data_IF_527503108383
#
_entry.id   IF_527503108383
#
_cell.length_a   1.000
_cell.length_b   1.000
_cell.length_c   1.000
_cell.angle_alpha   90.00
_cell.angle_beta   90.00
_cell.angle_gamma   90.00
#
_symmetry.space_group_name_H-M   'P 1'
#
loop_
_entity.id
_entity.type
_entity.pdbx_description
1 polymer ?
#
# COMPACT_ATOMS: atom_id res chain seq x y z
N UNK A 1 -7.16 15.13 12.63
CA UNK A 1 -7.54 14.67 11.44
C UNK A 1 -7.06 13.39 11.27
N UNK A 2 -7.37 12.22 10.91
CA UNK A 2 -6.85 10.90 10.63
C UNK A 2 -6.88 10.70 8.89
N UNK A 3 -6.13 10.97 8.45
CA UNK A 3 -5.44 10.94 6.81
C UNK A 3 -5.33 9.46 6.33
N UNK A 4 -6.51 9.17 5.70
CA UNK A 4 -6.50 8.18 4.85
C UNK A 4 -6.15 8.14 3.22
N UNK A 5 -5.02 6.67 3.28
CA UNK A 5 -5.15 5.87 1.62
C UNK A 5 -5.99 5.03 1.68
N UNK A 6 -6.58 4.97 0.01
CA UNK A 6 -7.07 3.59 -0.29
C UNK A 6 -6.53 3.01 -1.39
N UNK A 7 -6.23 1.81 -1.29
CA UNK A 7 -5.22 0.88 -2.26
C UNK A 7 -6.40 -0.11 -2.69
N UNK A 8 -5.74 -0.44 -4.23
CA UNK A 8 -6.68 -1.62 -4.82
C UNK A 8 -6.21 -2.71 -4.57
N UNK A 9 -6.58 -3.97 -4.03
CA UNK A 9 -6.24 -5.15 -3.74
C UNK A 9 -5.52 -6.01 -5.04
N UNK A 10 -6.20 -5.98 -5.81
CA UNK A 10 -5.35 -6.80 -6.95
C UNK A 10 -4.27 -6.65 -7.60
N UNK A 11 -3.38 -5.68 -6.95
CA UNK A 11 -2.23 -5.12 -7.82
C UNK A 11 -2.22 -4.30 -9.01
N UNK A 12 -1.80 -3.14 -8.48
CA UNK A 12 -1.33 -1.98 -9.22
C UNK A 12 -1.29 -0.72 -8.29
N UNK A 13 -0.89 0.16 -9.38
CA UNK A 13 -0.29 1.53 -8.24
C UNK A 13 -1.54 2.14 -7.97
N UNK A 14 -1.54 2.72 -6.59
CA UNK A 14 -2.60 2.89 -6.62
C UNK A 14 -2.65 4.82 -6.16
N UNK A 15 -3.58 5.03 -6.33
CA UNK A 15 -3.98 6.70 -6.59
C UNK A 15 -3.42 7.27 -5.12
N UNK A 16 -2.58 8.19 -5.13
CA UNK A 16 -1.70 8.78 -4.37
C UNK A 16 -2.73 9.82 -3.62
N UNK A 17 -4.01 10.08 -3.70
CA UNK A 17 -5.14 11.31 -2.91
C UNK A 17 -5.16 10.79 -1.17
N UNK A 18 -3.89 11.45 -0.71
CA UNK A 18 -4.22 11.27 0.79
C UNK A 18 -5.22 12.49 1.46
N UNK A 19 -6.58 11.70 1.49
CA UNK A 19 -7.59 13.01 2.16
C UNK A 19 -8.29 12.45 3.41
N UNK A 20 -8.95 13.03 3.93
CA UNK A 20 -9.60 12.98 5.19
C UNK A 20 -10.41 11.37 5.02
N UNK A 21 -10.02 10.41 5.91
CA UNK A 21 -11.13 9.35 5.82
C UNK A 21 -12.24 9.22 6.10
N UNK A 22 -12.76 9.99 6.73
CA UNK A 22 -14.10 9.83 6.41
C UNK A 22 -15.15 10.54 5.50
N UNK A 23 -14.43 11.14 4.58
CA UNK A 23 -14.85 11.87 2.98
C UNK A 23 -13.95 10.88 2.40
N UNK A 24 -13.23 9.39 2.55
CA UNK A 24 -13.12 8.12 1.47
C UNK A 24 -14.09 7.00 1.99
N UNK A 25 -14.85 7.44 3.00
CA UNK A 25 -15.51 6.35 3.33
C UNK A 25 -17.14 6.47 2.70
N UNK A 26 -17.43 7.66 2.66
CA UNK A 26 -18.61 8.13 1.95
C UNK A 26 -18.54 8.48 0.88
N UNK A 27 -17.59 8.64 0.36
CA UNK A 27 -17.27 8.39 -1.19
C UNK A 27 -17.76 6.39 -1.48
N UNK A 28 -17.05 6.11 -0.89
CA UNK A 28 -17.19 4.57 -1.05
C UNK A 28 -18.64 4.22 -1.28
N UNK A 29 -19.31 4.65 0.00
CA UNK A 29 -20.57 4.25 0.09
C UNK A 29 -21.51 4.56 -0.95
N UNK A 30 -21.30 6.10 -0.78
CA UNK A 30 -22.27 6.91 -2.35
C UNK A 30 -21.88 6.15 -3.74
N UNK A 31 -20.98 5.53 -4.07
CA UNK A 31 -20.44 5.11 -5.40
C UNK A 31 -20.49 3.39 -5.07
N UNK A 32 -21.38 2.92 -3.95
CA UNK A 32 -21.55 1.50 -3.81
C UNK A 32 -19.74 0.57 -4.12
N UNK A 33 -18.47 1.02 -3.96
CA UNK A 33 -17.43 0.48 -3.89
C UNK A 33 -17.04 -0.86 -2.73
N UNK A 34 -16.80 -1.42 -3.09
CA UNK A 34 -16.49 -2.59 -1.71
C UNK A 34 -15.04 -2.46 -0.81
N UNK A 35 -15.21 -1.94 0.57
CA UNK A 35 -14.02 -1.94 0.77
C UNK A 35 -13.58 -2.73 1.91
N UNK A 36 -12.53 -2.27 2.79
CA UNK A 36 -12.21 -2.75 4.21
C UNK A 36 -11.36 -1.80 4.91
N UNK A 37 -11.08 -1.17 5.64
CA UNK A 37 -10.76 -0.50 6.34
C UNK A 37 -9.77 -1.47 7.38
N UNK A 38 -8.30 -1.12 6.78
CA UNK A 38 -7.39 -2.22 7.69
C UNK A 38 -7.30 -1.58 8.57
N UNK A 39 -7.23 -2.64 10.04
CA UNK A 39 -6.62 -1.94 11.31
C UNK A 39 -5.48 -1.78 11.04
N UNK A 40 -5.08 -0.62 11.52
CA UNK A 40 -3.50 0.16 11.48
C UNK A 40 -2.65 -0.31 12.54
N UNK A 41 -3.13 -1.40 13.36
CA UNK A 41 -2.36 -2.63 14.26
C UNK A 41 -1.31 -3.20 13.65
N UNK A 42 -2.40 -4.11 12.34
CA UNK A 42 -1.95 -4.85 11.56
C UNK A 42 -1.15 -4.37 10.05
N UNK A 43 -1.59 -3.41 9.73
CA UNK A 43 -0.97 -2.72 8.27
C UNK A 43 -1.39 -1.25 8.39
N UNK A 44 0.01 -0.49 8.38
CA UNK A 44 -0.46 1.02 8.21
C UNK A 44 1.01 1.69 7.27
N UNK A 45 0.59 2.51 6.47
CA UNK A 45 0.97 2.68 5.36
C UNK A 45 1.77 3.93 6.31
N UNK A 46 3.26 4.03 6.74
CA UNK A 46 3.76 5.68 7.04
C UNK A 46 2.86 5.94 8.02
N UNK A 47 2.39 7.26 8.40
CA UNK A 47 1.71 7.69 9.15
C UNK A 47 0.42 7.69 8.99
N UNK A 48 -0.18 6.61 7.96
CA UNK A 48 -1.82 7.37 7.20
C UNK A 48 -2.47 5.60 7.34
N UNK A 49 -3.94 5.84 7.73
CA UNK A 49 -4.58 4.78 7.79
C UNK A 49 -4.96 3.91 6.27
N UNK A 50 -4.95 2.94 6.20
CA UNK A 50 -5.53 1.99 4.63
C UNK A 50 -6.46 1.56 4.69
N UNK A 51 -7.11 1.67 3.72
CA UNK A 51 -8.79 1.33 3.02
C UNK A 51 -8.51 0.19 1.80
N UNK A 52 -8.35 -0.87 1.95
CA UNK A 52 -8.23 -1.54 0.68
C UNK A 52 -9.57 -1.71 -0.05
N UNK A 53 -9.63 -1.57 -1.21
CA UNK A 53 -10.41 -1.41 -2.34
C UNK A 53 -10.75 -2.42 -3.27
N UNK A 54 -11.97 -3.28 -3.75
CA UNK A 54 -11.85 -4.55 -4.08
C UNK A 54 -12.93 -4.43 -5.52
N UNK A 55 -12.17 -5.15 -6.26
CA UNK A 55 -13.16 -4.85 -7.46
C UNK A 55 -14.63 -5.35 -7.56
N UNK A 56 -14.56 -6.73 -6.85
CA UNK A 56 -15.82 -7.33 -6.51
C UNK A 56 -16.25 -7.84 -4.77
N UNK A 57 -17.65 -8.14 -4.59
CA UNK A 57 -17.82 -8.24 -3.29
C UNK A 57 -17.02 -9.71 -2.89
N UNK A 58 -17.23 -10.66 -3.92
CA UNK A 58 -16.58 -12.08 -4.07
C UNK A 58 -14.90 -12.32 -2.95
N UNK A 59 -14.35 -11.20 -3.59
CA UNK A 59 -12.61 -10.91 -3.51
C UNK A 59 -12.34 -10.37 -1.95
N UNK A 60 -13.79 -9.09 -1.62
CA UNK A 60 -13.72 -8.90 -0.13
C UNK A 60 -14.10 -9.31 1.02
N UNK A 61 -15.21 -10.41 0.70
CA UNK A 61 -15.68 -11.87 1.49
C UNK A 61 -14.45 -12.96 1.58
N UNK A 62 -14.23 -12.83 0.47
CA UNK A 62 -12.52 -14.24 1.09
C UNK A 62 -11.93 -13.22 1.52
N UNK A 63 -11.23 -12.70 1.24
CA UNK A 63 -9.99 -11.59 2.24
C UNK A 63 -11.07 -11.13 3.48
N UNK A 64 -11.97 -10.89 3.77
CA UNK A 64 -12.43 -11.17 4.85
C UNK A 64 -12.74 -12.35 5.83
N UNK A 65 -12.59 -13.49 5.42
CA UNK A 65 -12.87 -14.68 5.59
C UNK A 65 -11.64 -15.23 6.16
N UNK A 66 -10.33 -14.79 5.93
CA UNK A 66 -8.70 -14.76 6.05
C UNK A 66 -8.08 -15.92 4.90
N UNK A 67 -9.23 -16.33 3.44
CA UNK A 67 -8.75 -17.00 2.67
C UNK A 67 -7.71 -16.30 1.64
N UNK A 68 -8.00 -14.98 1.39
CA UNK A 68 -6.77 -14.14 0.66
C UNK A 68 -6.19 -13.07 1.90
N UNK A 69 -4.55 -13.04 1.42
CA UNK A 69 -3.75 -11.95 2.12
C UNK A 69 -3.25 -11.01 1.36
N UNK A 70 -3.56 -9.93 1.97
CA UNK A 70 -2.92 -8.56 0.99
C UNK A 70 -1.45 -8.51 1.48
N UNK A 71 -0.78 -8.79 -0.09
CA UNK A 71 0.82 -8.97 0.41
C UNK A 71 1.37 -7.05 0.07
N UNK A 72 1.57 -6.78 0.80
CA UNK A 72 1.80 -4.92 0.42
C UNK A 72 3.69 -4.92 0.35
N UNK A 73 3.63 -4.81 -1.31
CA UNK A 73 4.73 -4.63 -2.19
C UNK A 73 5.72 -3.58 -1.66
N UNK A 74 5.36 -2.23 -0.73
CA UNK A 74 5.70 -0.89 0.16
C UNK A 74 6.47 -1.36 1.57
N UNK A 75 5.87 -2.96 1.89
CA UNK A 75 6.98 -2.73 3.39
C UNK A 75 8.32 -3.05 3.38
N UNK A 76 9.20 -2.27 3.76
CA UNK A 76 10.68 -2.73 4.06
C UNK A 76 10.63 -4.00 3.94
N UNK A 77 11.58 -5.16 3.85
CA UNK A 77 12.24 -6.67 4.19
C UNK A 77 11.01 -7.09 2.71
N UNK A 78 10.10 -6.29 2.09
CA UNK A 78 9.48 -7.67 1.07
C UNK A 78 10.26 -7.70 -0.39
N UNK A 79 11.14 -6.24 -0.48
CA UNK A 79 11.95 -6.62 -1.82
C UNK A 79 12.90 -7.08 -1.85
N UNK A 80 12.93 -8.74 -2.69
CA UNK A 80 14.09 -9.38 -2.77
C UNK A 80 14.91 -8.72 -3.31
N UNK A 81 14.93 -7.64 -3.89
CA UNK A 81 16.29 -7.27 -5.02
C UNK A 81 17.05 -7.12 -4.04
N UNK A 82 18.17 -7.58 -4.24
CA UNK A 82 19.57 -7.19 -3.98
C UNK A 82 19.93 -6.09 -4.89
N UNK A 83 20.08 -5.09 -4.58
CA UNK A 83 20.26 -4.24 -5.18
C UNK A 83 22.25 -4.20 -5.28
N UNK A 84 22.75 -4.88 -6.72
CA UNK A 84 23.50 -5.05 -6.80
C UNK A 84 24.64 -3.58 -7.13
N UNK A 85 25.74 -3.68 -6.31
CA UNK A 85 26.22 -2.52 -5.81
C UNK A 85 27.34 -2.44 -7.44
N UNK A 86 26.94 -1.95 -8.35
CA UNK A 86 27.95 -1.23 -9.28
C UNK A 86 29.04 -0.80 -9.31
N UNK A 87 30.26 -1.76 -9.56
CA UNK A 87 31.74 -1.60 -8.60
C UNK A 87 32.56 -0.25 -9.61
N UNK A 88 31.67 -0.17 -10.89
CA UNK A 88 32.26 1.06 -11.81
C UNK A 88 31.56 2.80 -10.71
N UNK A 89 30.42 2.60 -10.75
CA UNK A 89 29.71 3.78 -9.48
C UNK A 89 30.65 4.01 -8.26
N UNK A 90 31.08 2.32 -7.57
CA UNK A 90 31.52 2.72 -6.41
C UNK A 90 33.09 3.62 -6.65
N UNK A 91 34.16 3.00 -7.48
CA UNK A 91 34.94 3.20 -7.71
C UNK A 91 35.10 4.69 -8.07
N UNK A 92 34.38 5.50 -8.94
CA UNK A 92 34.00 6.99 -9.24
C UNK A 92 34.07 7.56 -8.04
N UNK A 93 32.98 7.10 -7.00
CA UNK A 93 32.62 7.72 -5.73
C UNK A 93 34.03 7.82 -4.73
N UNK A 94 34.78 6.78 -5.01
CA UNK A 94 35.56 7.30 -4.47
C UNK A 94 36.82 7.69 -4.50
N UNK A 95 37.22 7.88 -5.92
CA UNK A 95 38.31 8.42 -6.75
C UNK A 95 38.07 10.42 -6.97
N UNK A 96 36.90 10.63 -6.10
CA UNK A 96 36.46 11.62 -5.83
C UNK A 96 36.38 12.37 -4.62
N UNK A 97 36.74 11.22 -3.26
CA UNK A 97 37.31 12.11 -2.22
C UNK A 97 38.77 11.88 -2.04
N UNK A 98 39.40 11.51 -2.73
CA UNK A 98 40.76 11.28 -2.28
C UNK A 98 40.89 12.62 -3.43
#
# INVERSE_FOLDING_TARGET
MDKGIALRFEGGPIFRNVRPLSALLEEFQQKNIEFVHVDPTKLKYASWNLVLVFKDKETRDQYSAGKLEYKAAWLPGMRKETHRINPLKAAKRAARRS
#
